data_IF_547943571615
#
_entry.id   IF_547943571615
#
_cell.length_a   1.000
_cell.length_b   1.000
_cell.length_c   1.000
_cell.angle_alpha   90.00
_cell.angle_beta   90.00
_cell.angle_gamma   90.00
#
_symmetry.space_group_name_H-M   'P 1'
#
loop_
_entity.id
_entity.type
_entity.pdbx_description
1 polymer ?
#
# COMPACT_ATOMS: atom_id res chain seq x y z
N UNK A 1 -16.31 26.43 -4.90
CA UNK A 1 -14.78 26.06 -4.27
C UNK A 1 -14.68 24.68 -4.48
N UNK A 2 -13.94 23.95 -5.36
CA UNK A 2 -13.71 22.94 -6.04
C UNK A 2 -13.41 21.94 -4.43
N UNK A 3 -13.88 20.90 -3.89
CA UNK A 3 -13.14 20.37 -2.69
C UNK A 3 -11.84 19.71 -3.33
N UNK A 4 -11.00 20.08 -2.55
CA UNK A 4 -9.41 19.39 -2.94
C UNK A 4 -9.52 17.99 -2.12
N UNK A 5 -9.62 17.13 -3.32
CA UNK A 5 -9.56 15.55 -2.89
C UNK A 5 -8.17 15.20 -2.15
N UNK A 6 -8.12 14.92 -1.07
CA UNK A 6 -7.40 14.40 0.03
C UNK A 6 -6.98 13.39 -0.10
N UNK A 7 -5.98 12.27 -0.36
CA UNK A 7 -5.93 11.09 -0.32
C UNK A 7 -5.07 11.03 1.30
N UNK A 8 -4.98 9.85 1.66
CA UNK A 8 -4.64 9.57 3.19
C UNK A 8 -3.69 8.11 2.83
N UNK A 9 -2.53 8.31 3.61
CA UNK A 9 -2.21 6.89 3.80
C UNK A 9 -2.82 6.00 4.29
N UNK A 10 -3.21 4.61 4.06
CA UNK A 10 -3.75 3.73 5.04
C UNK A 10 -2.54 3.38 5.46
N UNK A 11 -2.27 3.01 7.02
CA UNK A 11 -1.87 2.20 7.79
C UNK A 11 -2.48 1.16 8.44
N UNK A 12 -2.31 0.13 8.45
CA UNK A 12 -2.77 -0.76 9.43
C UNK A 12 -1.95 -0.50 10.89
N UNK A 13 -1.92 0.27 11.67
CA UNK A 13 -1.75 0.55 12.99
C UNK A 13 -1.30 -0.82 13.99
N UNK A 14 -0.74 -1.16 14.54
CA UNK A 14 0.14 -2.47 15.00
C UNK A 14 -0.02 -1.93 16.16
N UNK A 15 -0.31 -1.12 16.97
CA UNK A 15 -0.42 -0.38 18.07
C UNK A 15 -1.04 -0.60 19.21
N UNK A 16 -2.56 -1.53 18.67
CA UNK A 16 -3.30 -1.81 20.15
C UNK A 16 -4.06 -3.04 20.23
N UNK A 17 -3.82 -4.30 19.79
CA UNK A 17 -4.44 -5.48 20.38
C UNK A 17 -4.00 -5.86 21.50
N UNK A 18 -5.23 -5.71 22.07
CA UNK A 18 -5.25 -5.86 23.53
C UNK A 18 -6.76 -7.21 23.48
N UNK A 19 -6.25 -8.30 24.87
CA UNK A 19 -6.79 -9.41 24.68
C UNK A 19 -8.19 -8.79 25.34
N UNK A 20 -9.41 -9.84 25.39
CA UNK A 20 -10.40 -9.80 26.23
C UNK A 20 -10.64 -9.24 27.87
N UNK A 21 -9.14 -9.16 28.33
CA UNK A 21 -8.91 -8.97 29.47
C UNK A 21 -7.85 -7.83 29.77
N UNK A 22 -7.73 -6.99 28.45
CA UNK A 22 -6.88 -5.65 28.63
C UNK A 22 -5.63 -6.25 28.32
N UNK A 23 -4.98 -7.34 28.10
CA UNK A 23 -3.46 -7.85 28.13
C UNK A 23 -3.22 -7.12 26.49
N UNK A 24 -2.00 -6.12 26.78
CA UNK A 24 -1.74 -5.97 25.28
C UNK A 24 -0.96 -7.61 24.61
N UNK A 25 -1.40 -7.61 23.56
CA UNK A 25 -1.07 -8.49 22.65
C UNK A 25 0.20 -8.10 21.85
N UNK A 26 1.63 -8.82 21.93
CA UNK A 26 2.55 -8.44 21.40
C UNK A 26 2.48 -8.04 19.82
N UNK A 27 2.57 -6.67 19.30
CA UNK A 27 2.21 -6.10 18.19
C UNK A 27 2.82 -6.46 16.51
N UNK A 28 2.54 -7.31 16.52
CA UNK A 28 2.14 -7.78 14.73
C UNK A 28 1.41 -8.23 14.25
N UNK A 29 0.93 -7.66 13.20
CA UNK A 29 -0.43 -8.08 12.46
C UNK A 29 0.42 -9.68 11.96
N UNK A 30 -1.08 -10.38 11.71
CA UNK A 30 -0.52 -11.71 10.59
C UNK A 30 -0.49 -11.13 9.53
N UNK A 31 1.34 -11.87 8.83
CA UNK A 31 1.57 -11.70 8.39
C UNK A 31 1.59 -12.71 7.24
N UNK A 32 1.55 -12.22 6.03
CA UNK A 32 1.15 -12.89 5.06
C UNK A 32 2.15 -13.26 4.13
N UNK A 33 3.15 -14.65 3.43
CA UNK A 33 4.31 -14.76 3.10
C UNK A 33 3.52 -15.26 1.48
N UNK A 34 4.36 -14.70 0.29
CA UNK A 34 4.25 -15.68 -0.77
C UNK A 34 5.11 -17.18 -0.50
N UNK A 35 4.11 -18.02 -1.02
CA UNK A 35 4.57 -19.38 -1.21
C UNK A 35 6.34 -19.34 -2.70
N UNK A 36 7.09 -20.18 -1.67
CA UNK A 36 8.47 -19.90 -2.98
C UNK A 36 8.66 -19.39 -4.41
N UNK A 37 7.70 -20.14 -5.13
CA UNK A 37 7.51 -19.90 -6.12
C UNK A 37 6.95 -18.64 -6.28
N UNK A 38 6.05 -18.50 -5.69
CA UNK A 38 4.99 -17.02 -5.91
C UNK A 38 6.03 -15.71 -5.31
N UNK A 39 6.92 -16.02 -4.57
CA UNK A 39 8.09 -15.09 -4.03
C UNK A 39 9.21 -14.98 -5.02
N UNK A 40 9.67 -15.61 -5.49
CA UNK A 40 10.82 -15.87 -6.78
C UNK A 40 10.17 -14.80 -7.85
N UNK A 41 8.78 -15.11 -7.94
CA UNK A 41 8.32 -14.65 -9.05
C UNK A 41 8.12 -13.19 -8.69
N UNK A 42 7.55 -12.60 -7.69
CA UNK A 42 7.60 -11.14 -7.41
C UNK A 42 8.68 -10.27 -7.25
N UNK A 43 9.95 -11.51 -6.86
CA UNK A 43 11.25 -10.25 -7.10
C UNK A 43 11.83 -10.35 -8.56
N UNK A 44 11.28 -11.31 -9.50
CA UNK A 44 11.40 -11.17 -10.86
C UNK A 44 10.56 -10.26 -11.49
N UNK A 45 9.56 -10.08 -11.34
CA UNK A 45 8.53 -8.83 -11.61
C UNK A 45 9.31 -7.70 -11.05
N UNK A 46 9.45 -7.37 -9.79
CA UNK A 46 10.30 -6.04 -9.12
C UNK A 46 11.56 -5.71 -10.23
N UNK A 47 12.15 -6.99 -10.69
CA UNK A 47 13.48 -6.56 -11.54
C UNK A 47 12.75 -6.03 -12.93
N UNK A 48 11.90 -7.00 -13.85
CA UNK A 48 11.64 -6.57 -14.67
C UNK A 48 10.86 -5.19 -14.90
N UNK A 49 10.33 -4.91 -13.86
CA UNK A 49 9.42 -3.40 -13.75
C UNK A 49 10.54 -2.22 -13.86
N UNK A 50 11.87 -2.90 -13.00
CA UNK A 50 12.51 -1.58 -12.65
C UNK A 50 13.43 -1.13 -14.13
N UNK A 51 13.51 -2.68 -15.32
CA UNK A 51 14.29 -2.14 -16.04
C UNK A 51 13.76 -2.09 -17.36
N UNK A 52 12.28 -2.19 -17.02
CA UNK A 52 11.28 -1.25 -17.66
C UNK A 52 11.39 -0.15 -17.85
N UNK A 53 11.01 0.58 -16.62
CA UNK A 53 11.26 2.14 -16.57
C UNK A 53 12.51 2.73 -16.87
N UNK A 54 13.46 1.98 -16.95
CA UNK A 54 14.97 1.99 -16.80
C UNK A 54 15.25 2.18 -18.55
N UNK A 55 14.33 1.32 -19.21
CA UNK A 55 14.31 1.44 -20.77
C UNK A 55 13.65 2.37 -21.82
N UNK A 56 12.79 2.41 -20.90
CA UNK A 56 11.43 3.70 -21.91
C UNK A 56 11.03 4.47 -21.72
N UNK A 57 11.10 4.93 -19.90
CA UNK A 57 10.91 5.88 -19.09
C UNK A 57 10.02 5.80 -18.00
N UNK A 58 9.13 6.22 -17.61
CA UNK A 58 8.31 6.15 -16.82
C UNK A 58 7.02 6.82 -17.48
N UNK A 59 5.90 6.19 -17.56
CA UNK A 59 4.66 5.95 -18.17
C UNK A 59 3.57 5.13 -17.15
N UNK A 60 2.95 5.90 -16.54
CA UNK A 60 1.76 5.20 -15.31
C UNK A 60 1.00 4.19 -16.21
N UNK A 61 0.46 4.41 -17.40
CA UNK A 61 0.02 3.68 -17.90
C UNK A 61 0.73 2.06 -18.67
N UNK A 62 1.43 2.78 -19.12
CA UNK A 62 2.81 1.26 -19.28
C UNK A 62 3.54 0.53 -18.37
N UNK A 63 3.72 1.48 -17.54
CA UNK A 63 4.28 0.92 -16.27
C UNK A 63 3.26 -0.15 -15.64
N UNK A 64 1.88 0.13 -15.80
CA UNK A 64 0.68 -0.69 -14.81
C UNK A 64 0.17 -1.95 -15.91
N UNK A 65 0.13 -1.93 -17.01
CA UNK A 65 -0.29 -2.99 -18.13
C UNK A 65 1.12 -4.19 -18.16
N UNK A 66 2.22 -2.91 -17.89
CA UNK A 66 3.39 -4.05 -18.11
C UNK A 66 3.49 -4.89 -16.89
N UNK A 67 2.78 -4.41 -15.58
CA UNK A 67 3.19 -4.79 -14.48
C UNK A 67 2.00 -5.77 -14.08
N UNK A 68 1.09 -5.53 -14.47
CA UNK A 68 -0.02 -6.69 -14.43
C UNK A 68 0.15 -7.76 -15.33
N UNK A 69 1.00 -7.89 -16.28
CA UNK A 69 1.06 -8.94 -17.14
C UNK A 69 2.00 -9.63 -16.48
N UNK A 70 2.77 -9.57 -15.78
CA UNK A 70 3.73 -10.26 -15.01
C UNK A 70 3.25 -10.80 -14.14
N UNK A 71 1.88 -10.93 -13.35
CA UNK A 71 1.71 -11.63 -12.15
C UNK A 71 0.54 -13.04 -12.57
N UNK A 72 1.08 -13.85 -12.27
CA UNK A 72 0.75 -15.28 -12.55
C UNK A 72 -0.70 -15.06 -12.36
N UNK A 73 -2.08 -15.92 -12.98
CA UNK A 73 -3.44 -16.23 -12.30
C UNK A 73 -3.58 -16.87 -11.14
N UNK A 74 -2.60 -17.54 -10.83
CA UNK A 74 -2.52 -18.59 -9.49
C UNK A 74 -1.71 -18.01 -8.63
N UNK A 75 -2.24 -17.56 -7.30
CA UNK A 75 -1.50 -17.41 -6.32
C UNK A 75 -1.40 -17.79 -5.02
N UNK A 76 -0.75 -18.56 -4.41
CA UNK A 76 -0.20 -19.38 -3.65
C UNK A 76 0.27 -18.29 -2.10
N UNK A 77 0.21 -18.04 -1.03
CA UNK A 77 0.55 -17.54 0.04
C UNK A 77 0.37 -18.22 1.43
N UNK A 78 1.39 -17.98 2.39
CA UNK A 78 1.07 -18.58 3.25
C UNK A 78 1.32 -17.69 4.30
N UNK A 79 0.60 -18.22 5.99
CA UNK A 79 0.76 -17.36 7.39
C UNK A 79 2.21 -17.73 7.36
N UNK A 80 2.88 -16.40 8.14
CA UNK A 80 4.39 -16.12 8.21
C UNK A 80 4.52 -16.50 10.04
N UNK A 81 2.98 -16.36 11.30
CA UNK A 81 3.48 -16.38 11.92
C UNK A 81 2.00 -17.67 12.77
N UNK A 82 2.24 -18.10 13.86
CA UNK A 82 1.11 -19.07 14.39
C UNK A 82 0.05 -18.33 15.28
N UNK A 83 -0.42 -17.12 14.99
CA UNK A 83 -1.46 -16.34 15.29
C UNK A 83 -2.80 -17.04 15.25
N UNK A 84 -3.50 -17.25 16.15
CA UNK A 84 -4.92 -17.67 15.61
C UNK A 84 -6.08 -16.96 14.57
N UNK A 85 -5.49 -15.67 14.83
CA UNK A 85 -6.41 -14.17 14.08
C UNK A 85 -5.60 -14.04 12.77
N UNK A 86 -6.40 -14.06 11.47
CA UNK A 86 -6.22 -13.80 10.51
C UNK A 86 -6.81 -12.26 10.51
N UNK A 87 -6.08 -11.48 10.02
CA UNK A 87 -6.39 -9.62 10.23
C UNK A 87 -7.22 -9.54 8.58
N UNK A 88 -8.53 -8.69 8.26
CA UNK A 88 -9.05 -8.92 6.97
C UNK A 88 -8.30 -8.33 6.48
N UNK A 89 -7.23 -7.07 6.48
CA UNK A 89 -6.21 -6.37 5.41
C UNK A 89 -5.18 -6.55 6.36
N UNK A 90 -4.35 -7.03 5.43
CA UNK A 90 -2.81 -7.62 5.97
C UNK A 90 -1.69 -7.57 4.86
N UNK A 91 -1.11 -5.83 5.16
CA UNK A 91 -0.02 -5.43 4.86
C UNK A 91 0.86 -6.68 4.35
N UNK A 92 1.67 -6.30 3.40
CA UNK A 92 2.86 -7.09 2.57
C UNK A 92 3.76 -6.01 2.47
N UNK A 93 4.89 -6.49 3.43
CA UNK A 93 6.38 -5.93 3.34
C UNK A 93 7.06 -6.35 2.13
N UNK A 94 6.08 -6.03 1.22
CA UNK A 94 6.95 -6.15 -0.30
C UNK A 94 7.90 -5.28 -0.92
N UNK A 95 8.63 -5.09 -1.82
CA UNK A 95 9.12 -4.30 -2.94
C UNK A 95 8.08 -3.54 -3.58
N UNK A 96 8.05 -2.23 -3.59
CA UNK A 96 7.39 -1.56 -4.13
C UNK A 96 6.99 -1.46 -5.64
N UNK A 97 8.30 -2.08 -6.76
CA UNK A 97 7.99 -2.28 -8.25
C UNK A 97 7.20 -3.49 -8.22
N UNK A 98 6.99 -4.46 -7.59
CA UNK A 98 6.02 -5.28 -8.18
C UNK A 98 4.87 -5.70 -8.14
N UNK A 99 4.17 -4.13 -7.18
CA UNK A 99 3.19 -3.57 -6.97
C UNK A 99 2.27 -4.30 -5.98
N UNK A 100 2.56 -5.37 -5.77
CA UNK A 100 1.86 -6.45 -4.53
C UNK A 100 2.18 -5.70 -3.04
N UNK A 101 0.65 -5.37 -2.53
CA UNK A 101 0.57 -4.05 -1.58
C UNK A 101 -0.23 -4.89 -0.42
N UNK A 102 -1.15 -5.46 -0.37
CA UNK A 102 -1.63 -5.97 0.71
C UNK A 102 -2.49 -7.58 0.18
N UNK A 103 -2.83 -8.39 0.94
CA UNK A 103 -4.05 -9.81 1.14
C UNK A 103 -5.05 -9.15 2.17
N UNK A 104 -5.67 -9.06 1.35
CA UNK A 104 -7.47 -8.66 2.14
C UNK A 104 -8.74 -9.73 1.50
N UNK A 105 -9.48 -9.95 2.74
CA UNK A 105 -10.49 -10.91 2.73
C UNK A 105 -11.34 -10.06 1.36
N UNK A 106 -12.32 -11.37 1.52
CA UNK A 106 -13.38 -10.68 0.27
C UNK A 106 -14.17 -9.50 0.55
N UNK A 107 -14.29 -9.68 2.26
CA UNK A 107 -15.62 -8.33 2.76
C UNK A 107 -14.55 -6.69 2.31
N UNK A 108 -13.44 -7.10 2.92
CA UNK A 108 -12.54 -5.58 2.30
C UNK A 108 -12.33 -5.68 0.78
N UNK A 109 -12.48 -6.25 0.00
CA UNK A 109 -12.10 -6.23 -1.82
C UNK A 109 -13.72 -5.61 -1.83
N UNK A 110 -14.83 -6.32 -1.38
CA UNK A 110 -16.51 -5.65 -2.06
C UNK A 110 -16.14 -4.37 -1.22
N UNK A 111 -15.29 -3.86 -0.55
CA UNK A 111 -15.57 -2.12 -0.30
C UNK A 111 -14.53 -1.80 -1.60
N UNK A 112 -13.88 -1.82 -1.82
CA UNK A 112 -13.39 -1.74 -3.17
C UNK A 112 -14.04 -2.04 -4.53
N UNK A 113 -14.66 -2.45 -4.73
CA UNK A 113 -15.61 -3.32 -5.77
C UNK A 113 -16.21 -1.85 -5.73
N UNK A 114 -17.08 -1.15 -4.58
CA UNK A 114 -17.97 -0.09 -4.66
C UNK A 114 -16.86 1.28 -5.08
N UNK A 115 -15.66 1.79 -5.39
CA UNK A 115 -14.55 2.45 -5.92
C UNK A 115 -14.05 1.80 -6.68
N UNK A 116 -14.53 1.96 -7.90
CA UNK A 116 -13.74 0.76 -9.28
C UNK A 116 -12.62 1.88 -9.74
N UNK A 117 -11.80 1.57 -10.31
CA UNK A 117 -10.45 2.29 -10.41
C UNK A 117 -11.05 3.22 -11.73
N UNK A 118 -10.38 4.52 -11.30
CA UNK A 118 -10.77 5.21 -12.93
C UNK A 118 -9.91 5.08 -14.07
N UNK A 119 -8.68 4.39 -13.66
CA UNK A 119 -7.49 4.09 -14.90
C UNK A 119 -6.78 2.54 -14.09
N UNK A 120 -7.43 2.19 -13.85
CA UNK A 120 -7.18 0.52 -13.33
C UNK A 120 -5.79 0.53 -12.83
N UNK A 121 -5.81 1.80 -11.61
CA UNK A 121 -4.67 1.95 -10.71
C UNK A 121 -4.53 0.68 -10.06
N UNK A 122 -5.75 0.23 -9.71
CA UNK A 122 -5.58 -0.75 -8.70
C UNK A 122 -6.07 -2.45 -9.28
N UNK A 123 -5.60 -3.75 -9.19
CA UNK A 123 -6.18 -4.66 -9.13
C UNK A 123 -6.28 -5.85 -8.67
N UNK A 124 -7.20 -6.88 -8.14
CA UNK A 124 -7.19 -7.87 -7.48
C UNK A 124 -7.09 -9.17 -8.09
N UNK A 125 -6.39 -9.91 -7.64
CA UNK A 125 -6.36 -11.50 -8.41
C UNK A 125 -6.37 -12.37 -6.94
N UNK A 126 -6.84 -13.01 -7.13
CA UNK A 126 -7.49 -14.16 -5.81
C UNK A 126 -6.40 -15.04 -5.61
N UNK A 127 -5.96 -15.61 -4.02
CA UNK A 127 -4.81 -15.84 -3.73
C UNK A 127 -5.69 -16.84 -2.49
N UNK A 128 -4.43 -18.31 -2.59
CA UNK A 128 -4.88 -19.20 -2.09
C UNK A 128 -3.93 -19.12 -0.63
N UNK A 129 -4.60 -19.20 0.31
CA UNK A 129 -3.60 -18.93 1.58
C UNK A 129 -3.59 -20.73 2.69
N UNK A 130 -2.37 -20.64 3.03
CA UNK A 130 -2.03 -21.86 3.76
C UNK A 130 -1.83 -21.55 5.46
N UNK A 131 -2.23 -22.18 6.21
CA UNK A 131 -1.54 -22.37 7.94
C UNK A 131 -1.41 -23.57 7.83
N UNK A 132 -0.24 -23.86 8.51
CA UNK A 132 0.42 -25.05 8.64
C UNK A 132 0.61 -26.21 7.31
N UNK A 133 0.06 -25.74 6.49
CA UNK A 133 0.26 -26.60 4.95
C UNK A 133 -1.00 -26.99 5.24
N UNK A 134 -2.11 -26.48 5.87
CA UNK A 134 -3.54 -26.71 5.64
C UNK A 134 -4.45 -25.10 4.53
N UNK A 135 -5.03 -25.31 3.99
CA UNK A 135 -5.84 -24.46 2.89
C UNK A 135 -6.47 -23.91 4.22
N UNK A 136 -7.09 -21.99 4.03
CA UNK A 136 -8.17 -22.02 4.30
C UNK A 136 -9.34 -21.19 3.77
N UNK A 137 -10.48 -22.25 4.84
CA UNK A 137 -11.55 -21.77 3.73
C UNK A 137 -11.92 -20.50 3.49
N UNK A 138 -11.29 -19.47 3.47
CA UNK A 138 -11.72 -17.75 3.57
C UNK A 138 -11.59 -17.71 2.14
N UNK A 139 -11.96 -16.76 1.45
CA UNK A 139 -11.62 -15.87 0.25
C UNK A 139 -10.54 -14.88 0.70
N UNK A 140 -9.29 -14.75 0.01
CA UNK A 140 -8.92 -14.25 -0.01
C UNK A 140 -7.71 -13.40 -1.57
N UNK A 141 -8.09 -12.36 -1.45
CA UNK A 141 -7.32 -11.93 -2.53
C UNK A 141 -6.21 -10.62 -2.39
N UNK A 142 -5.03 -11.03 -3.68
CA UNK A 142 -3.86 -9.74 -3.31
C UNK A 142 -4.12 -8.65 -4.46
N UNK A 143 -4.14 -7.29 -3.38
CA UNK A 143 -4.10 -6.08 -4.11
C UNK A 143 -2.89 -6.01 -4.56
N UNK A 144 -2.76 -5.48 -6.03
CA UNK A 144 -1.91 -5.06 -6.70
C UNK A 144 -1.40 -3.77 -7.46
N UNK A 145 -1.03 -2.85 -7.14
CA UNK A 145 -0.85 -1.34 -7.84
C UNK A 145 -0.07 -0.91 -7.85
N UNK A 146 0.27 -0.74 -9.43
CA UNK A 146 1.38 -0.05 -9.61
C UNK A 146 2.48 1.41 -9.05
N UNK A 147 3.57 0.90 -9.23
CA UNK A 147 3.92 1.75 -7.88
C UNK A 147 4.23 3.35 -9.09
N UNK A 148 3.67 4.84 -8.41
CA UNK A 148 4.16 6.25 -8.92
C UNK A 148 6.09 6.36 -8.41
N UNK A 149 6.71 5.96 -8.76
CA UNK A 149 7.85 7.03 -9.12
C UNK A 149 8.03 7.76 -8.28
N UNK A 150 9.40 8.06 -7.82
CA UNK A 150 9.66 9.40 -6.93
C UNK A 150 10.17 10.30 -7.35
N UNK A 151 10.67 10.33 -9.18
CA UNK A 151 10.67 11.55 -9.91
C UNK A 151 9.39 11.88 -10.53
N UNK A 152 8.10 11.58 -9.90
CA UNK A 152 6.96 12.32 -10.45
C UNK A 152 6.14 13.23 -9.21
N UNK A 153 7.13 13.35 -8.45
CA UNK A 153 6.78 14.21 -7.39
C UNK A 153 7.04 15.60 -7.56
N UNK A 154 6.18 16.62 -7.14
CA UNK A 154 6.42 17.79 -7.12
C UNK A 154 7.51 18.45 -5.71
N UNK A 155 8.33 18.48 -5.73
CA UNK A 155 9.55 18.36 -4.94
C UNK A 155 9.39 20.24 -4.50
N UNK A 156 9.44 20.37 -4.47
CA UNK A 156 9.19 22.20 -4.38
C UNK A 156 7.91 22.82 -3.25
N UNK A 157 6.81 21.93 -4.17
CA UNK A 157 5.45 21.77 -3.25
C UNK A 157 5.52 20.71 -1.71
N UNK A 158 6.34 19.89 -1.97
CA UNK A 158 6.41 18.44 -0.78
C UNK A 158 7.56 19.15 0.02
N UNK A 159 7.11 18.65 1.52
CA UNK A 159 7.71 18.84 2.91
C UNK A 159 8.38 17.82 3.48
N UNK A 160 9.74 18.05 4.14
CA UNK A 160 9.96 16.63 4.28
C UNK A 160 10.36 17.34 6.02
N UNK A 161 10.89 16.08 6.76
CA UNK A 161 11.50 16.45 7.82
C UNK A 161 12.86 15.98 8.22
N UNK A 162 14.08 16.90 8.34
CA UNK A 162 14.81 16.49 8.48
C UNK A 162 15.30 16.01 9.31
N UNK A 163 15.77 14.17 10.07
CA UNK A 163 15.50 14.29 10.82
C UNK A 163 17.27 14.50 11.92
N UNK A 164 18.06 14.76 11.08
CA UNK A 164 19.27 14.94 11.66
C UNK A 164 19.15 16.56 12.46
N UNK A 165 18.88 17.90 11.69
CA UNK A 165 18.57 19.37 12.47
C UNK A 165 17.40 19.33 12.62
N UNK A 166 16.47 18.09 12.62
CA UNK A 166 14.93 18.47 13.76
C UNK A 166 14.37 19.80 12.60
N UNK A 167 14.47 20.06 11.48
CA UNK A 167 13.75 20.93 10.98
C UNK A 167 12.83 20.84 9.78
N UNK A 168 11.62 21.16 8.68
CA UNK A 168 11.32 20.88 7.70
C UNK A 168 12.23 21.79 6.99
N UNK A 169 12.30 21.11 5.58
CA UNK A 169 12.80 21.32 3.93
C UNK A 169 12.11 20.85 3.12
N UNK A 170 12.54 21.72 2.21
CA UNK A 170 11.68 21.18 0.83
C UNK A 170 13.55 20.79 -0.17
N UNK A 171 12.71 20.43 -1.07
CA UNK A 171 14.06 20.48 -2.20
C UNK A 171 13.35 21.26 -3.70
N UNK A 172 14.35 21.41 -4.93
CA UNK A 172 13.77 21.89 -5.44
C UNK A 172 13.67 20.71 -6.54
N UNK A 173 14.22 19.86 -6.75
CA UNK A 173 13.79 18.90 -7.44
C UNK A 173 14.23 17.76 -7.14
N UNK A 174 13.62 16.24 -8.02
CA UNK A 174 14.10 15.12 -7.81
C UNK A 174 15.34 14.58 -7.78
N UNK A 175 16.76 15.55 -8.34
CA UNK A 175 17.85 15.63 -8.19
C UNK A 175 18.63 15.56 -6.94
N UNK A 176 17.67 16.99 -7.04
CA UNK A 176 18.45 17.42 -5.73
C UNK A 176 18.11 16.58 -4.62
N UNK A 177 16.81 16.26 -4.12
CA UNK A 177 16.63 14.78 -3.35
C UNK A 177 17.27 13.68 -3.79
N UNK A 178 17.17 13.40 -4.38
CA UNK A 178 18.52 11.64 -4.55
C UNK A 178 19.73 11.86 -4.55
N UNK A 179 20.78 13.34 -4.58
CA UNK A 179 21.46 13.75 -4.75
C UNK A 179 21.90 13.87 -3.21
N UNK A 180 20.94 13.69 -2.21
CA UNK A 180 21.02 13.85 -0.76
C UNK A 180 20.85 12.79 0.04
N UNK A 181 21.52 13.02 1.73
CA UNK A 181 21.03 11.56 2.47
C UNK A 181 19.82 11.21 2.53
N UNK A 182 19.34 10.37 1.29
CA UNK A 182 17.49 10.72 1.52
C UNK A 182 16.73 9.82 2.95
N UNK A 183 17.98 8.92 3.55
CA UNK A 183 17.53 8.14 4.51
C UNK A 183 17.29 8.97 5.82
N UNK A 184 17.42 10.38 5.95
CA UNK A 184 17.37 11.17 7.00
C UNK A 184 16.30 12.31 7.21
N UNK A 185 15.69 11.70 5.60
CA UNK A 185 14.30 12.87 4.97
C UNK A 185 12.75 11.71 5.40
N UNK A 186 12.48 12.37 5.76
CA UNK A 186 10.98 11.67 6.42
C UNK A 186 9.67 12.89 5.54
N UNK A 187 9.13 12.09 4.80
CA UNK A 187 8.28 12.70 4.19
C UNK A 187 6.98 13.34 5.16
N UNK A 188 6.15 14.68 5.19
CA UNK A 188 5.52 15.00 6.07
C UNK A 188 4.32 15.18 5.25
N UNK A 189 4.65 15.46 3.66
CA UNK A 189 3.51 16.19 2.72
C UNK A 189 4.31 15.73 1.72
N UNK A 190 3.51 14.71 0.65
CA UNK A 190 3.87 14.79 -0.72
C UNK A 190 2.79 15.09 -1.29
N UNK A 191 3.27 16.30 -2.59
CA UNK A 191 2.63 16.72 -3.87
C UNK A 191 2.95 15.79 -4.66
N UNK A 192 1.40 15.77 -5.28
CA UNK A 192 1.72 14.91 -6.84
C UNK A 192 1.15 15.59 -8.23
N UNK A 193 1.12 15.39 -9.23
CA UNK A 193 1.06 16.25 -10.38
C UNK A 193 -0.50 15.26 -10.24
N UNK A 194 -1.42 16.88 -10.65
CA UNK A 194 -2.86 16.93 -11.04
C UNK A 194 -3.76 15.73 -11.70
N UNK A 195 -2.94 14.60 -12.52
CA UNK A 195 -3.22 14.02 -13.87
C UNK A 195 -3.04 12.41 -12.23
N UNK A 196 -2.74 12.76 -11.08
CA UNK A 196 -3.17 11.21 -10.38
C UNK A 196 -4.45 11.70 -9.12
N UNK A 197 -5.00 12.92 -9.52
CA UNK A 197 -5.83 13.21 -8.41
C UNK A 197 -7.38 12.54 -8.22
N UNK A 198 -7.43 11.51 -9.55
CA UNK A 198 -8.79 10.72 -9.76
C UNK A 198 -9.07 9.65 -9.21
N UNK A 199 -7.40 9.52 -9.44
CA UNK A 199 -7.17 7.86 -8.66
C UNK A 199 -7.68 7.23 -7.50
N UNK A 200 -8.58 6.60 -7.63
CA UNK A 200 -8.60 5.58 -5.66
C UNK A 200 -7.42 5.22 -4.90
N UNK A 201 -6.77 4.66 -5.26
CA UNK A 201 -5.30 3.96 -5.25
C UNK A 201 -4.56 4.63 -5.22
N UNK A 202 -3.53 5.10 -5.04
CA UNK A 202 -2.24 5.61 -5.41
C UNK A 202 -1.01 5.05 -4.50
N UNK A 203 0.14 4.31 -4.81
CA UNK A 203 0.39 3.79 -4.51
C UNK A 203 2.42 4.42 -4.81
N UNK A 204 2.95 4.61 -3.51
CA UNK A 204 4.09 5.92 -3.29
C UNK A 204 4.96 4.79 -2.18
N UNK A 205 5.88 4.23 -3.14
CA UNK A 205 7.29 3.41 -2.35
C UNK A 205 6.33 2.00 -1.48
N UNK A 206 6.18 2.25 -0.17
CA UNK A 206 5.73 1.20 0.50
C UNK A 206 4.62 1.25 0.85
N UNK A 207 3.48 3.06 0.81
CA UNK A 207 2.77 3.22 1.09
C UNK A 207 1.37 3.31 0.11
N UNK A 208 0.27 2.89 0.67
CA UNK A 208 -0.73 3.05 -0.01
C UNK A 208 -1.51 4.17 0.28
N UNK A 209 -2.07 5.02 -0.39
CA UNK A 209 -2.88 6.14 -0.47
C UNK A 209 -4.30 5.54 -0.93
N UNK A 210 -5.18 5.87 -0.09
CA UNK A 210 -6.39 5.92 -0.78
C UNK A 210 -7.75 7.55 -0.66
N UNK A 211 -8.46 7.42 -1.61
CA UNK A 211 -9.43 8.79 -1.76
C UNK A 211 -9.93 8.41 -0.37
N UNK A 212 -10.53 9.43 0.20
CA UNK A 212 -11.52 9.99 1.45
C UNK A 212 -12.67 8.84 1.12
N UNK A 213 -13.53 9.06 -0.11
CA UNK A 213 -14.74 7.77 0.14
C UNK A 213 -14.18 6.82 0.33
N UNK A 214 -13.40 6.08 -0.16
CA UNK A 214 -12.87 4.97 -0.18
C UNK A 214 -12.00 4.36 1.23
N UNK A 215 -11.22 5.72 1.58
CA UNK A 215 -11.29 5.37 3.02
C UNK A 215 -11.61 5.30 3.72
N UNK A 216 -13.41 6.47 4.01
CA UNK A 216 -14.23 6.37 5.17
C UNK A 216 -14.79 4.65 4.88
N UNK A 217 -15.54 4.44 4.05
CA UNK A 217 -15.53 3.02 3.73
C UNK A 217 -14.86 2.22 4.38
N UNK A 218 -14.00 1.85 4.09
CA UNK A 218 -12.47 1.13 4.40
C UNK A 218 -12.94 0.74 5.94
N UNK A 219 -12.63 2.33 6.84
CA UNK A 219 -12.57 2.36 8.01
C UNK A 219 -14.05 1.88 8.81
N UNK A 220 -15.49 2.02 8.28
CA UNK A 220 -16.36 1.57 8.68
C UNK A 220 -16.62 -0.09 8.46
N UNK A 221 -16.06 -0.33 7.58
CA UNK A 221 -16.24 -2.01 7.17
C UNK A 221 -15.12 -2.54 8.59
N UNK A 222 -13.73 -1.88 8.73
CA UNK A 222 -12.84 -3.10 9.66
C UNK A 222 -13.21 -2.33 10.58
N UNK A 223 -13.74 -1.35 11.43
CA UNK A 223 -14.12 -1.10 12.98
C UNK A 223 -15.56 -1.94 13.26
N UNK A 224 -16.36 -2.32 12.12
CA UNK A 224 -17.44 -3.45 12.34
C UNK A 224 -16.95 -4.55 13.02
N UNK A 225 -16.10 -5.55 12.20
CA UNK A 225 -15.59 -6.33 12.81
C UNK A 225 -14.44 -6.38 14.44
N UNK A 226 -13.64 -4.89 14.77
CA UNK A 226 -12.77 -4.53 15.59
C UNK A 226 -13.29 -4.10 16.42
N UNK A 227 -14.65 -3.52 16.61
CA UNK A 227 -15.07 -3.21 17.70
C UNK A 227 -15.84 -4.32 18.93
N UNK A 228 -15.66 -5.35 18.46
CA UNK A 228 -15.72 -6.70 18.62
C UNK A 228 -15.07 -7.28 19.41
N UNK A 229 -13.68 -7.03 18.91
CA UNK A 229 -12.56 -7.20 19.66
C UNK A 229 -11.20 -6.44 20.16
N UNK A 230 -11.53 -5.43 20.13
CA UNK A 230 -10.90 -4.04 20.37
C UNK A 230 -9.52 -3.65 20.29
N UNK A 231 -9.59 -4.04 18.87
CA UNK A 231 -8.43 -4.22 18.34
C UNK A 231 -7.89 -3.69 17.19
N UNK A 232 -7.31 -2.65 16.78
CA UNK A 232 -6.55 -1.44 15.49
C UNK A 232 -7.28 -0.38 15.77
N UNK A 233 -6.40 0.82 15.89
CA UNK A 233 -6.34 2.01 15.33
C UNK A 233 -5.60 2.22 13.90
N UNK A 234 -6.12 2.54 13.44
CA UNK A 234 -5.29 3.10 11.81
C UNK A 234 -5.35 4.41 12.46
N UNK A 235 -3.98 4.28 11.83
CA UNK A 235 -3.05 6.00 12.32
C UNK A 235 -3.17 6.07 10.58
N UNK A 236 -3.02 7.31 10.63
CA UNK A 236 -3.41 8.21 8.99
C UNK A 236 -1.94 8.99 9.15
N UNK A 237 -0.76 8.36 8.42
CA UNK A 237 0.27 8.96 8.00
C UNK A 237 0.53 10.01 7.47
N UNK A 238 1.33 10.69 6.73
CA UNK A 238 1.10 12.17 5.88
C UNK A 238 0.16 12.18 4.47
N UNK A 239 -0.07 13.54 4.45
CA UNK A 239 -1.02 13.76 3.33
C UNK A 239 -0.35 13.70 1.63
N UNK A 240 -1.39 13.11 0.89
CA UNK A 240 -1.24 13.58 -0.08
C UNK A 240 -1.71 14.36 -0.63
N UNK A 241 -1.03 15.34 -1.29
CA UNK A 241 -1.91 17.08 -2.13
C UNK A 241 -1.87 16.47 -3.45
N UNK A 242 -2.09 17.46 -4.71
CA UNK A 242 -2.23 17.36 -5.73
C UNK A 242 -2.00 18.83 -6.40
N UNK A 243 -1.13 19.02 -7.05
CA UNK A 243 -0.93 20.38 -7.79
C UNK A 243 -1.72 20.97 -8.81
N UNK A 244 -2.51 22.04 -9.00
CA UNK A 244 -3.16 22.08 -9.83
C UNK A 244 -3.28 22.54 -11.08
#
# INVERSE_FOLDING_TARGET
MKKLTVHRELKVSYASCETKNGTPIANSPTSIGFTKPIRNRMYEITTLVKEYIEKNGYDFEKVRDYTYSLWPDELEGNVLDNRKTILDFMQMGADSYSGAKAVVRKRIKDVFDQFPPTRQEYCFKKITIYRKGEKLDDEFYLLISPMIVWSERVYEKSLFYNRYEGCMIRFDSYEEWDNSNTVLYDPVQITLPAKYRDLQVIHLCRNIFVSDGLQKKLLDELYRTYERDRATGYEFGYRLLFDE
#
